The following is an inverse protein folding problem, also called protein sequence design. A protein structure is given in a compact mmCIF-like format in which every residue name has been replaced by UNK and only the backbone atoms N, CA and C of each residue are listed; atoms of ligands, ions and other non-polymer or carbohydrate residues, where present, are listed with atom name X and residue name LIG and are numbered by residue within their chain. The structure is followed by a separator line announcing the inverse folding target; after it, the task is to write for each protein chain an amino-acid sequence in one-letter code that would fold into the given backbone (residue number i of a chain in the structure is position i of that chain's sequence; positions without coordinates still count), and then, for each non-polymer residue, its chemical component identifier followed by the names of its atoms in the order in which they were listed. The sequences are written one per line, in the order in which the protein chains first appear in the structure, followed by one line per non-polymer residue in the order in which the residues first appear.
data_IF_134926775709
#
_entry.id   IF_134926775709
#
_cell.length_a   1.000
_cell.length_b   1.000
_cell.length_c   1.000
_cell.angle_alpha   90.00
_cell.angle_beta   90.00
_cell.angle_gamma   90.00
#
_symmetry.space_group_name_H-M   'P 1'
#
loop_
_entity.id
_entity.type
_entity.pdbx_description
1 polymer ?
#
# COMPACT_ATOMS: atom_id res chain seq x y z
N UNK A 1 8.61 -5.59 9.38
CA UNK A 1 7.39 -5.51 7.96
C UNK A 1 8.09 -5.55 7.02
N UNK A 2 7.62 -6.48 5.66
CA UNK A 2 8.57 -6.43 4.56
C UNK A 2 8.37 -5.43 3.26
N UNK A 3 9.57 -5.13 3.46
CA UNK A 3 10.28 -3.74 2.61
C UNK A 3 9.20 -4.06 1.59
N UNK A 4 8.39 -2.82 0.58
CA UNK A 4 8.13 -3.42 -0.19
C UNK A 4 8.26 -2.66 -1.57
N UNK A 5 9.54 -1.18 -1.20
CA UNK A 5 10.51 -1.01 -1.92
C UNK A 5 11.98 -1.34 -1.64
N UNK A 6 12.93 -2.31 -2.55
CA UNK A 6 14.00 -2.57 -1.86
C UNK A 6 15.25 -1.30 -1.92
N UNK A 7 16.05 -0.94 -1.88
CA UNK A 7 17.03 -0.13 -2.20
C UNK A 7 17.58 -0.72 -3.47
N UNK A 8 17.58 0.27 -4.62
CA UNK A 8 17.51 -0.03 -5.86
C UNK A 8 19.08 -0.53 -6.31
N UNK A 9 20.05 -0.18 -5.47
CA UNK A 9 21.43 -0.65 -6.22
C UNK A 9 22.76 -0.70 -4.47
N UNK A 10 23.65 -1.90 -4.30
CA UNK A 10 24.56 -1.48 -3.54
C UNK A 10 25.40 -0.49 -3.55
N UNK A 11 25.54 0.61 -2.24
CA UNK A 11 25.77 1.60 -1.90
C UNK A 11 26.09 2.70 -0.84
N UNK A 12 26.06 3.77 -0.84
CA UNK A 12 27.03 4.65 0.30
C UNK A 12 25.50 5.36 0.10
N UNK A 13 24.57 6.21 1.13
CA UNK A 13 23.91 7.19 0.74
C UNK A 13 24.47 8.55 0.55
N UNK A 14 24.58 9.66 -0.17
CA UNK A 14 25.40 10.54 -0.54
C UNK A 14 25.13 11.86 -0.49
N UNK A 15 23.50 11.89 -0.71
CA UNK A 15 22.66 12.65 -0.73
C UNK A 15 21.27 12.75 -0.48
N UNK A 16 20.53 13.30 -0.01
CA UNK A 16 19.52 13.04 1.11
C UNK A 16 18.43 13.84 -0.14
N UNK A 17 16.55 13.41 -0.13
CA UNK A 17 15.94 14.14 -0.08
C UNK A 17 15.73 15.22 0.40
N UNK A 18 15.53 16.63 -0.12
CA UNK A 18 15.36 18.41 0.05
C UNK A 18 16.07 18.86 -0.17
N UNK A 19 16.33 20.26 0.34
CA UNK A 19 16.68 21.38 0.04
C UNK A 19 18.56 21.38 0.18
N UNK A 20 19.23 21.67 -0.96
CA UNK A 20 20.59 21.41 -0.73
C UNK A 20 20.53 23.10 -2.08
N UNK A 21 21.60 24.12 -0.88
CA UNK A 21 22.28 25.03 -1.54
C UNK A 21 21.36 26.16 -2.61
N UNK A 22 20.11 25.92 -2.09
CA UNK A 22 19.54 26.76 -2.83
C UNK A 22 18.20 25.95 -4.16
N UNK A 23 18.30 24.73 -3.97
CA UNK A 23 17.66 23.91 -5.06
C UNK A 23 17.39 22.31 -4.26
N UNK A 24 16.02 22.38 -5.03
CA UNK A 24 15.29 21.21 -4.08
C UNK A 24 16.00 19.90 -4.94
N UNK A 25 16.47 18.74 -4.12
CA UNK A 25 16.75 17.63 -4.32
C UNK A 25 15.42 16.81 -4.50
N UNK A 26 14.92 16.06 -5.57
CA UNK A 26 13.25 15.48 -5.78
C UNK A 26 13.76 14.20 -5.18
N UNK A 27 14.99 13.20 -4.93
CA UNK A 27 15.33 11.96 -4.98
C UNK A 27 16.25 11.51 -3.32
N UNK A 28 16.87 10.46 -3.65
CA UNK A 28 18.57 10.08 -3.01
C UNK A 28 19.26 9.43 -3.99
N UNK A 29 20.07 9.94 -3.81
CA UNK A 29 21.89 9.80 -4.58
C UNK A 29 22.37 8.29 -3.57
N UNK A 30 22.84 7.57 -4.18
CA UNK A 30 23.02 6.28 -4.25
C UNK A 30 24.23 5.91 -4.77
N UNK A 31 25.57 6.20 -4.12
CA UNK A 31 26.84 5.94 -4.66
C UNK A 31 27.72 4.90 -4.73
N UNK A 32 28.60 4.21 -5.73
CA UNK A 32 28.99 3.12 -5.80
C UNK A 32 30.15 3.23 -6.38
N UNK A 33 31.68 3.05 -6.26
CA UNK A 33 32.58 2.82 -6.35
C UNK A 33 33.00 2.30 -7.71
N UNK A 34 32.57 0.68 -7.41
CA UNK A 34 32.76 -0.23 -8.89
C UNK A 34 31.91 0.05 -9.65
N UNK A 35 32.80 -0.78 -10.45
CA UNK A 35 32.75 -0.98 -11.73
C UNK A 35 31.09 -1.90 -12.05
N UNK A 36 29.79 -1.21 -12.90
CA UNK A 36 29.75 -2.04 -13.28
C UNK A 36 28.36 -2.27 -12.69
N UNK A 37 28.21 -1.57 -11.82
CA UNK A 37 27.37 -1.84 -10.16
C UNK A 37 25.52 -1.91 -10.75
N UNK A 38 25.04 -2.76 -10.84
CA UNK A 38 23.89 -3.44 -11.18
C UNK A 38 22.48 -2.61 -10.37
N UNK A 39 21.71 -1.59 -11.37
CA UNK A 39 20.46 -1.19 -11.02
C UNK A 39 19.38 -2.03 -11.17
N UNK A 40 18.39 -2.12 -9.59
CA UNK A 40 17.57 -3.18 -10.04
C UNK A 40 16.56 -2.67 -9.66
N UNK A 41 14.88 -2.78 -9.99
CA UNK A 41 13.40 -2.55 -10.02
C UNK A 41 12.78 -2.58 -8.43
N UNK A 42 13.00 -1.54 -7.57
CA UNK A 42 12.79 -1.49 -6.64
C UNK A 42 11.93 -2.00 -5.96
N UNK A 43 10.69 -2.55 -6.97
CA UNK A 43 9.15 -3.23 -6.68
C UNK A 43 8.74 -3.57 -8.13
N UNK A 44 7.96 -4.76 -8.26
CA UNK A 44 7.40 -5.45 -9.02
C UNK A 44 6.26 -4.07 -9.59
N UNK A 45 6.63 -4.39 -11.30
CA UNK A 45 5.88 -3.87 -12.12
C UNK A 45 6.19 -3.26 -13.78
N UNK A 46 5.49 -2.26 -14.32
CA UNK A 46 5.50 -2.30 -16.05
C UNK A 46 6.56 -0.96 -15.85
N UNK A 47 7.32 -1.23 -17.15
CA UNK A 47 8.58 -0.21 -17.81
C UNK A 47 7.27 0.56 -18.64
N UNK A 48 7.14 2.12 -17.95
CA UNK A 48 7.00 3.13 -18.42
C UNK A 48 7.72 4.21 -19.22
N UNK A 49 8.95 4.09 -18.91
CA UNK A 49 9.87 4.95 -19.25
C UNK A 49 10.97 4.23 -19.74
N UNK A 50 11.97 4.31 -20.90
CA UNK A 50 13.23 3.71 -20.73
C UNK A 50 13.57 5.01 -21.81
N UNK A 51 14.74 5.96 -21.67
CA UNK A 51 15.31 6.63 -22.24
C UNK A 51 16.50 6.80 -22.24
N UNK A 52 17.84 6.62 -22.79
CA UNK A 52 18.81 6.42 -23.34
C UNK A 52 19.43 7.72 -24.09
N UNK A 53 20.47 7.67 -24.81
CA UNK A 53 21.60 8.31 -25.74
C UNK A 53 22.39 9.38 -25.12
N UNK A 54 22.24 9.49 -23.32
CA UNK A 54 22.71 10.48 -23.26
C UNK A 54 24.11 9.50 -22.52
N UNK A 55 25.44 10.48 -22.81
CA UNK A 55 26.85 10.18 -22.71
C UNK A 55 27.04 9.99 -20.69
N UNK A 56 27.84 8.71 -20.86
CA UNK A 56 28.26 8.40 -19.28
C UNK A 56 29.47 9.54 -18.58
N UNK A 57 29.49 10.55 -19.13
CA UNK A 57 30.24 11.75 -18.20
C UNK A 57 29.56 12.91 -18.38
N UNK A 58 28.86 12.99 -17.31
CA UNK A 58 27.84 13.86 -16.77
C UNK A 58 28.30 15.21 -15.97
N UNK A 59 27.97 16.57 -15.93
CA UNK A 59 28.31 17.23 -15.25
C UNK A 59 27.29 18.57 -15.35
N UNK A 60 27.48 19.15 -14.09
CA UNK A 60 26.27 19.67 -13.30
C UNK A 60 25.79 20.98 -14.42
N UNK A 61 24.64 21.27 -14.61
CA UNK A 61 24.16 21.87 -16.14
C UNK A 61 23.88 21.48 -17.49
N UNK A 62 24.54 19.69 -17.60
CA UNK A 62 24.32 18.77 -18.66
C UNK A 62 22.84 18.73 -18.88
N UNK A 63 21.87 19.03 -19.89
CA UNK A 63 20.40 19.17 -20.11
C UNK A 63 20.17 17.32 -20.70
N UNK A 64 20.75 16.73 -21.26
CA UNK A 64 20.49 15.68 -21.64
C UNK A 64 19.13 14.87 -21.16
N UNK A 65 18.22 14.74 -21.62
CA UNK A 65 16.70 14.40 -21.61
C UNK A 65 16.32 15.00 -20.11
N UNK A 66 16.18 16.12 -19.63
CA UNK A 66 16.13 17.08 -18.74
C UNK A 66 16.81 17.16 -17.65
N UNK A 67 17.87 16.74 -17.87
CA UNK A 67 19.10 16.25 -16.67
C UNK A 67 19.52 15.65 -15.62
N UNK A 68 18.33 14.37 -16.14
CA UNK A 68 18.41 12.75 -15.46
C UNK A 68 19.25 12.35 -16.40
N UNK A 69 19.93 12.45 -17.60
CA UNK A 69 21.07 11.73 -18.56
C UNK A 69 19.88 10.45 -18.77
N UNK A 70 20.38 9.21 -18.83
CA UNK A 70 19.66 7.54 -19.22
C UNK A 70 18.91 7.44 -17.91
N UNK A 71 17.58 7.30 -18.20
CA UNK A 71 16.74 6.58 -17.25
C UNK A 71 15.55 6.10 -17.19
N UNK A 72 15.42 5.01 -16.05
CA UNK A 72 14.04 4.22 -16.36
C UNK A 72 12.94 4.71 -15.40
N UNK A 73 11.96 4.59 -16.09
CA UNK A 73 10.49 5.19 -14.53
C UNK A 73 9.67 3.56 -14.79
N UNK A 74 9.37 2.81 -13.60
CA UNK A 74 9.11 1.54 -13.69
C UNK A 74 7.41 2.20 -13.10
N UNK A 75 6.37 1.73 -13.56
CA UNK A 75 5.21 1.84 -12.79
C UNK A 75 4.57 0.28 -12.14
N UNK A 76 4.47 0.32 -10.63
CA UNK A 76 3.93 -0.59 -10.05
C UNK A 76 2.37 -0.14 -9.44
N UNK A 77 1.87 -1.12 -9.24
CA UNK A 77 0.69 -1.37 -8.52
C UNK A 77 1.06 -2.40 -7.57
N UNK A 78 1.04 -1.49 -6.27
CA UNK A 78 0.91 -1.94 -5.47
C UNK A 78 -0.38 -1.62 -3.67
N UNK A 79 -0.81 -2.62 -3.59
CA UNK A 79 -1.87 -2.58 -2.91
C UNK A 79 -3.02 -1.97 -3.36
N UNK A 80 -3.44 -1.96 -4.51
CA UNK A 80 -4.39 -1.48 -5.72
C UNK A 80 -4.20 0.10 -5.61
N UNK A 81 -2.92 0.96 -4.80
CA UNK A 81 -2.64 2.29 -5.12
C UNK A 81 -1.24 2.33 -6.38
N UNK A 82 -1.59 3.34 -6.74
CA UNK A 82 -0.31 3.28 -7.94
C UNK A 82 1.10 4.10 -7.86
N UNK A 83 1.84 3.70 -8.01
CA UNK A 83 3.13 4.10 -7.66
C UNK A 83 3.91 4.25 -8.68
N UNK A 84 5.10 5.45 -9.14
CA UNK A 84 6.05 5.33 -9.80
C UNK A 84 7.75 5.47 -8.89
N UNK A 85 8.61 4.62 -9.54
CA UNK A 85 10.06 4.78 -9.66
C UNK A 85 10.73 5.36 -10.29
N UNK A 86 11.82 6.34 -10.31
CA UNK A 86 12.59 6.77 -11.22
C UNK A 86 13.97 6.50 -10.53
N UNK A 87 15.15 5.72 -11.93
CA UNK A 87 16.45 5.79 -11.53
C UNK A 87 17.12 6.28 -12.62
N UNK A 88 17.92 7.43 -12.29
CA UNK A 88 18.57 8.59 -13.09
C UNK A 88 19.96 8.02 -13.28
N UNK A 89 20.89 8.99 -14.53
CA UNK A 89 22.21 8.91 -14.64
C UNK A 89 22.96 7.54 -15.10
N UNK A 90 22.23 6.68 -15.49
CA UNK A 90 22.78 5.22 -15.90
C UNK A 90 23.41 5.42 -16.60
N UNK A 91 24.14 4.40 -16.49
CA UNK A 91 25.18 4.12 -17.94
C UNK A 91 24.72 3.57 -18.78
N UNK A 92 24.30 2.82 -18.55
CA UNK A 92 23.03 1.78 -19.60
C UNK A 92 21.86 1.20 -19.07
N UNK A 93 20.93 1.02 -19.91
CA UNK A 93 20.01 0.29 -19.60
C UNK A 93 19.46 -1.03 -20.47
N UNK A 94 18.71 -1.63 -19.47
CA UNK A 94 18.83 -3.28 -20.04
C UNK A 94 17.22 -3.78 -20.38
N UNK A 95 15.85 -2.54 -20.64
CA UNK A 95 14.72 -3.17 -20.10
C UNK A 95 13.97 -2.08 -21.18
N UNK A 96 12.77 -2.69 -21.68
CA UNK A 96 12.18 -1.66 -22.87
C UNK A 96 11.11 -1.64 -22.20
N UNK A 97 10.58 -0.18 -22.75
CA UNK A 97 9.04 -0.09 -22.96
C UNK A 97 7.98 -0.92 -22.97
N UNK A 98 7.15 -0.95 -21.63
CA UNK A 98 6.33 -2.20 -21.96
C UNK A 98 6.67 -3.24 -21.10
N UNK A 99 7.42 -3.50 -20.38
CA UNK A 99 8.00 -4.60 -19.84
C UNK A 99 7.86 -5.10 -18.67
N UNK A 100 7.65 -6.50 -18.45
CA UNK A 100 7.14 -6.56 -17.18
C UNK A 100 8.31 -6.88 -16.47
N UNK A 101 8.25 -6.51 -14.82
CA UNK A 101 9.69 -6.75 -14.42
C UNK A 101 9.47 -7.06 -12.86
N UNK A 102 9.79 -7.84 -12.08
CA UNK A 102 9.96 -8.34 -10.76
C UNK A 102 10.92 -7.37 -9.79
N UNK A 103 10.54 -7.54 -8.40
CA UNK A 103 11.35 -6.71 -7.93
C UNK A 103 13.00 -7.32 -7.96
N UNK A 104 13.92 -6.69 -7.78
CA UNK A 104 15.10 -7.36 -7.76
C UNK A 104 15.17 -7.17 -9.21
N UNK A 105 14.96 -7.04 -10.46
CA UNK A 105 15.14 -7.55 -11.42
C UNK A 105 16.16 -6.01 -12.00
N UNK A 106 17.15 -6.48 -12.70
CA UNK A 106 18.30 -5.47 -13.39
C UNK A 106 17.03 -5.06 -14.31
N UNK A 107 17.31 -3.69 -14.18
CA UNK A 107 16.84 -2.69 -15.10
C UNK A 107 17.81 -1.73 -15.81
N UNK A 108 19.29 -1.97 -15.35
CA UNK A 108 20.30 -0.79 -15.72
C UNK A 108 21.70 -1.25 -15.10
N UNK A 109 22.54 0.02 -15.30
CA UNK A 109 24.12 -0.02 -14.95
C UNK A 109 24.21 1.23 -14.34
N UNK A 110 24.67 1.00 -12.89
CA UNK A 110 24.45 2.98 -12.07
C UNK A 110 26.04 3.37 -13.31
N UNK A 111 25.65 4.80 -13.35
CA UNK A 111 26.64 5.88 -13.97
C UNK A 111 27.09 7.09 -13.37
N UNK A 112 27.29 7.72 -14.72
CA UNK A 112 27.36 9.56 -14.12
C UNK A 112 27.35 10.15 -15.45
N UNK A 113 25.55 10.06 -16.13
CA UNK A 113 25.01 10.63 -17.34
C UNK A 113 24.11 12.08 -17.03
N UNK A 114 24.09 12.92 -17.60
CA UNK A 114 22.80 13.99 -17.17
C UNK A 114 24.14 14.83 -16.53
N UNK A 115 23.21 15.66 -15.49
CA UNK A 115 23.52 16.64 -14.74
C UNK A 115 24.09 15.97 -13.58
N UNK A 116 24.88 15.05 -13.48
CA UNK A 116 25.38 14.01 -12.33
C UNK A 116 27.00 14.60 -12.22
N UNK A 117 28.01 14.67 -11.25
CA UNK A 117 29.24 14.87 -11.08
C UNK A 117 30.23 13.36 -10.98
N UNK A 118 29.41 12.50 -10.31
CA UNK A 118 30.60 11.25 -10.42
C UNK A 118 29.47 9.77 -10.23
N UNK A 119 29.75 8.83 -10.29
CA UNK A 119 29.13 7.69 -10.44
C UNK A 119 27.99 7.47 -9.32
N UNK A 120 26.42 7.16 -9.32
CA UNK A 120 25.55 7.50 -8.33
C UNK A 120 24.23 6.60 -8.91
N UNK A 121 22.89 6.45 -8.29
CA UNK A 121 21.94 6.54 -9.35
C UNK A 121 20.94 7.12 -8.27
N UNK A 122 20.56 8.42 -9.11
CA UNK A 122 19.67 9.24 -8.52
C UNK A 122 18.19 8.65 -8.79
N UNK A 123 17.70 8.38 -7.24
CA UNK A 123 16.11 7.65 -7.18
C UNK A 123 15.19 8.36 -6.83
N UNK A 124 14.08 7.98 -7.20
CA UNK A 124 12.80 9.08 -6.99
C UNK A 124 11.94 8.57 -6.91
N UNK A 125 10.52 8.73 -5.94
CA UNK A 125 9.56 7.97 -5.58
C UNK A 125 8.27 8.62 -5.67
N UNK A 126 7.18 8.24 -6.05
CA UNK A 126 5.72 9.22 -6.49
C UNK A 126 4.92 8.04 -5.71
N UNK A 127 3.81 8.53 -5.17
CA UNK A 127 2.86 8.16 -4.55
C UNK A 127 1.23 7.85 -5.94
N UNK A 128 1.83 8.25 -7.22
CA UNK A 128 0.93 8.23 -8.16
C UNK A 128 1.41 8.13 -9.59
N UNK A 129 0.74 8.08 -11.02
CA UNK A 129 1.57 8.24 -11.93
C UNK A 129 2.06 9.58 -12.25
N UNK A 130 3.69 9.72 -12.65
CA UNK A 130 4.48 10.86 -12.47
C UNK A 130 3.38 11.93 -13.21
N UNK A 131 3.11 12.79 -13.06
CA UNK A 131 3.17 14.28 -14.10
C UNK A 131 4.15 15.34 -14.44
N UNK A 132 4.71 15.50 -12.99
CA UNK A 132 5.87 16.46 -12.91
C UNK A 132 6.80 15.83 -11.95
N UNK A 133 8.67 16.41 -11.90
CA UNK A 133 9.30 16.17 -10.48
C UNK A 133 8.89 16.53 -9.89
N UNK A 134 8.25 17.59 -9.52
CA UNK A 134 7.88 18.26 -8.28
C UNK A 134 6.98 17.48 -7.58
N UNK A 135 6.53 16.38 -8.10
CA UNK A 135 5.60 15.87 -6.97
C UNK A 135 6.36 14.64 -6.45
N UNK A 136 7.56 14.26 -6.64
CA UNK A 136 8.37 13.29 -6.27
C UNK A 136 8.36 13.68 -4.70
N UNK A 137 8.32 12.55 -3.58
CA UNK A 137 8.54 12.21 -1.82
C UNK A 137 9.60 11.50 -1.84
N UNK A 138 9.73 11.88 -0.63
CA UNK A 138 11.53 11.28 0.09
C UNK A 138 11.09 9.72 0.05
N UNK A 139 11.93 9.22 -0.66
CA UNK A 139 12.33 7.79 -0.86
C UNK A 139 12.66 7.46 0.61
N UNK A 140 13.68 7.82 1.37
CA UNK A 140 14.07 7.23 2.86
C UNK A 140 12.79 6.44 3.78
N UNK A 141 12.29 6.92 3.81
CA UNK A 141 10.51 6.07 4.80
C UNK A 141 10.35 4.70 3.68
N UNK A 142 10.34 4.38 2.32
CA UNK A 142 9.88 3.16 1.39
C UNK A 142 11.08 2.75 1.62
N UNK A 143 12.58 3.12 1.61
CA UNK A 143 13.93 2.13 1.43
C UNK A 143 14.29 1.61 3.05
N UNK A 144 13.47 2.20 3.71
CA UNK A 144 14.02 2.07 5.38
C UNK A 144 12.91 0.95 5.73
N UNK A 145 11.98 0.34 5.07
CA UNK A 145 10.80 -0.04 5.65
C UNK A 145 9.80 0.53 5.98
N UNK A 146 9.69 1.89 6.17
CA UNK A 146 8.50 2.90 7.04
C UNK A 146 7.58 3.69 5.77
N UNK A 147 7.56 3.41 4.80
CA UNK A 147 6.59 2.76 4.04
C UNK A 147 6.04 1.99 2.91
N UNK A 148 5.01 1.43 2.26
CA UNK A 148 4.09 1.55 2.12
C UNK A 148 2.36 1.35 2.49
N UNK A 149 1.98 2.58 2.65
CA UNK A 149 0.43 2.46 3.52
C UNK A 149 -0.64 1.85 1.94
N UNK A 150 -0.82 0.77 1.91
CA UNK A 150 -2.32 0.44 1.70
C UNK A 150 -3.35 1.70 1.18
N UNK A 151 -4.29 0.71 0.65
CA UNK A 151 -5.89 1.86 0.32
C UNK A 151 -6.31 1.87 1.88
N UNK A 152 -6.38 3.01 2.42
CA UNK A 152 -7.41 3.08 3.21
C UNK A 152 -8.79 3.05 3.00
N UNK A 153 -9.64 1.76 2.84
CA UNK A 153 -10.79 1.85 3.41
C UNK A 153 -10.86 2.30 4.70
N UNK A 154 -11.55 3.76 4.75
CA UNK A 154 -11.34 4.30 6.01
C UNK A 154 -12.02 3.34 6.84
N UNK A 155 -11.29 3.27 8.33
CA UNK A 155 -12.22 2.07 8.87
C UNK A 155 -13.73 2.96 9.09
N UNK A 156 -14.47 2.20 8.64
CA UNK A 156 -15.86 2.49 8.62
C UNK A 156 -16.37 1.66 9.63
N UNK A 157 -15.99 0.91 10.38
CA UNK A 157 -16.58 -0.17 11.39
C UNK A 157 -17.39 -1.22 10.96
N UNK A 158 -17.48 -1.54 9.68
CA UNK A 158 -18.35 -2.63 9.26
C UNK A 158 -17.35 -4.09 8.90
N UNK A 159 -18.02 -5.02 9.37
CA UNK A 159 -16.93 -6.08 8.89
C UNK A 159 -18.21 -7.12 7.61
N UNK A 160 -19.15 -7.20 7.80
CA UNK A 160 -19.79 -7.83 6.73
C UNK A 160 -21.26 -6.35 6.10
N UNK A 161 -21.50 -7.47 5.08
CA UNK A 161 -22.86 -7.07 4.25
C UNK A 161 -23.96 -8.69 4.64
N UNK A 162 -25.15 -7.93 5.25
CA UNK A 162 -26.34 -8.45 5.02
C UNK A 162 -27.13 -8.20 4.44
N UNK A 163 -27.73 -9.51 3.07
CA UNK A 163 -29.01 -9.39 2.46
C UNK A 163 -29.57 -10.15 3.25
N UNK A 164 -30.82 -9.25 3.23
CA UNK A 164 -32.21 -9.25 3.82
C UNK A 164 -33.08 -10.73 2.84
N UNK A 165 -33.27 -12.04 3.54
CA UNK A 165 -33.78 -12.43 2.81
C UNK A 165 -35.96 -12.67 2.66
N UNK A 166 -35.77 -11.72 3.44
CA UNK A 166 -37.08 -11.73 3.94
C UNK A 166 -37.47 -10.59 4.99
N UNK A 167 -38.94 -10.08 4.88
CA UNK A 167 -39.15 -8.53 5.52
C UNK A 167 -39.07 -9.16 6.39
N UNK A 168 -38.16 -8.11 7.25
CA UNK A 168 -36.93 -8.00 8.78
C UNK A 168 -37.67 -6.97 9.56
N UNK A 169 -38.10 -7.09 10.80
CA UNK A 169 -37.99 -6.08 11.57
C UNK A 169 -36.81 -5.64 11.88
N UNK A 170 -36.58 -4.20 12.38
CA UNK A 170 -35.38 -3.22 13.10
C UNK A 170 -35.83 -2.89 14.21
N UNK A 171 -35.24 -3.65 15.41
CA UNK A 171 -35.28 -3.26 16.52
C UNK A 171 -34.25 -2.28 17.14
N UNK A 172 -34.40 -1.33 18.40
CA UNK A 172 -33.80 0.06 18.60
C UNK A 172 -32.46 -0.50 19.61
N UNK A 173 -32.94 -1.60 20.00
CA UNK A 173 -32.13 -2.41 21.14
C UNK A 173 -31.79 -3.90 20.47
N UNK A 174 -31.28 -5.16 20.92
CA UNK A 174 -31.67 -5.87 20.62
C UNK A 174 -32.71 -7.10 20.83
N UNK A 175 -33.54 -6.72 19.71
CA UNK A 175 -34.64 -7.40 20.42
C UNK A 175 -35.89 -6.66 21.15
N UNK A 176 -35.88 -5.58 21.21
CA UNK A 176 -36.63 -5.05 22.00
C UNK A 176 -37.25 -3.28 21.28
N UNK A 177 -38.26 -2.77 21.44
CA UNK A 177 -38.54 -1.93 20.63
C UNK A 177 -38.50 -1.86 19.09
N UNK A 178 -39.27 -2.08 18.17
CA UNK A 178 -39.40 -1.85 16.79
C UNK A 178 -39.85 -0.71 16.31
N UNK A 179 -38.32 -0.21 15.43
CA UNK A 179 -38.41 1.20 14.92
C UNK A 179 -38.74 1.15 13.62
N UNK A 180 -38.73 -0.40 12.72
CA UNK A 180 -38.74 0.20 11.51
C UNK A 180 -38.75 -1.32 10.85
N UNK A 181 -38.68 -1.44 9.21
CA UNK A 181 -38.89 -2.84 8.84
C UNK A 181 -37.98 -2.48 7.47
N UNK A 182 -37.01 -3.57 7.23
CA UNK A 182 -36.31 -4.01 5.94
C UNK A 182 -37.00 -4.99 4.70
N UNK A 183 -37.01 -4.51 4.20
CA UNK A 183 -37.63 -5.09 2.87
C UNK A 183 -36.40 -6.08 2.33
N UNK A 184 -36.99 -7.10 1.63
CA UNK A 184 -36.43 -8.61 1.10
C UNK A 184 -36.13 -7.80 0.11
N UNK A 185 -34.29 -8.72 -0.09
CA UNK A 185 -33.40 -8.42 -1.06
C UNK A 185 -32.45 -7.03 -1.12
N UNK A 186 -33.16 -6.04 -0.18
CA UNK A 186 -31.96 -5.05 0.72
C UNK A 186 -30.72 -5.86 0.88
N UNK A 187 -29.97 -4.55 0.69
CA UNK A 187 -28.36 -5.00 1.14
C UNK A 187 -27.76 -4.37 2.20
N UNK A 188 -27.45 -4.08 3.37
CA UNK A 188 -26.95 -3.35 4.35
C UNK A 188 -25.34 -3.56 5.07
N UNK A 189 -24.83 -2.67 5.51
CA UNK A 189 -23.85 -2.89 6.11
C UNK A 189 -24.03 -3.45 7.83
N UNK A 190 -22.72 -4.01 7.88
CA UNK A 190 -23.13 -4.96 9.07
C UNK A 190 -21.79 -4.11 10.15
N UNK A 191 -22.08 -3.42 11.16
CA UNK A 191 -21.25 -2.91 12.00
C UNK A 191 -20.67 -3.36 13.04
N UNK A 192 -19.94 -3.18 14.21
CA UNK A 192 -19.74 -3.36 15.21
C UNK A 192 -19.32 -5.04 15.60
N UNK A 193 -19.86 -5.46 16.53
CA UNK A 193 -19.69 -7.11 16.72
C UNK A 193 -20.54 -7.66 17.15
N UNK A 194 -20.99 -9.35 16.80
CA UNK A 194 -22.41 -9.99 16.98
C UNK A 194 -22.74 -9.85 18.67
N UNK A 195 -24.42 -9.21 18.65
CA UNK A 195 -25.06 -8.99 19.61
C UNK A 195 -26.38 -9.89 19.80
N UNK A 196 -26.55 -10.18 21.06
CA UNK A 196 -27.15 -11.38 21.57
C UNK A 196 -28.04 -10.84 22.45
N UNK A 197 -29.34 -11.27 22.26
CA UNK A 197 -30.27 -11.01 23.43
C UNK A 197 -29.95 -12.10 24.45
N UNK A 198 -30.61 -11.97 25.56
CA UNK A 198 -30.74 -12.41 26.82
C UNK A 198 -30.98 -13.73 26.59
N UNK A 199 -31.43 -14.10 25.81
CA UNK A 199 -31.99 -15.81 25.49
C UNK A 199 -31.03 -16.12 24.37
N UNK A 200 -30.15 -15.78 24.02
CA UNK A 200 -29.12 -16.14 22.89
C UNK A 200 -29.43 -15.76 21.63
N UNK A 201 -30.45 -15.39 21.65
CA UNK A 201 -30.48 -15.05 19.97
C UNK A 201 -29.49 -13.74 19.11
N UNK A 202 -29.04 -14.15 18.61
CA UNK A 202 -28.13 -13.36 17.49
C UNK A 202 -28.88 -11.98 16.80
N UNK A 203 -28.42 -11.14 16.94
CA UNK A 203 -28.66 -9.79 15.97
C UNK A 203 -27.27 -8.90 15.54
N UNK A 204 -28.18 -8.69 14.20
CA UNK A 204 -26.61 -7.93 13.45
C UNK A 204 -26.92 -6.24 13.05
N UNK A 205 -26.29 -5.54 13.92
CA UNK A 205 -25.95 -4.13 13.58
C UNK A 205 -26.48 -3.18 12.39
N UNK A 206 -27.06 -3.11 11.78
CA UNK A 206 -27.38 -2.35 10.23
C UNK A 206 -27.00 -0.82 10.57
N UNK A 207 -26.33 -0.43 11.45
CA UNK A 207 -26.50 1.57 11.87
C UNK A 207 -27.50 2.19 12.22
N UNK A 208 -28.89 1.73 11.42
CA UNK A 208 -30.23 2.15 11.71
C UNK A 208 -30.98 0.82 13.34
N UNK A 209 -30.29 0.14 13.85
CA UNK A 209 -30.52 -0.01 14.53
C UNK A 209 -30.30 -2.01 14.34
N UNK A 210 -30.85 -3.03 14.79
CA UNK A 210 -30.57 -4.37 15.00
C UNK A 210 -32.09 -5.19 14.19
N UNK A 211 -31.20 -6.11 13.52
CA UNK A 211 -32.15 -7.14 12.83
C UNK A 211 -31.64 -8.52 13.14
N UNK A 212 -32.69 -9.28 13.55
CA UNK A 212 -32.74 -10.75 13.89
C UNK A 212 -31.91 -11.65 12.72
N UNK A 213 -30.87 -12.71 12.96
CA UNK A 213 -29.60 -13.20 12.24
C UNK A 213 -30.72 -13.83 11.25
N UNK A 214 -31.80 -14.54 11.66
CA UNK A 214 -32.54 -15.33 10.61
C UNK A 214 -33.04 -14.75 9.38
N UNK A 215 -33.51 -13.60 9.20
CA UNK A 215 -33.94 -13.10 8.40
C UNK A 215 -33.12 -12.30 7.19
N UNK A 216 -31.95 -12.66 7.02
CA UNK A 216 -30.56 -12.34 5.89
C UNK A 216 -29.55 -13.48 6.08
N UNK A 217 -28.57 -13.16 4.98
CA UNK A 217 -27.94 -13.76 4.81
C UNK A 217 -26.30 -12.86 4.71
N UNK A 218 -25.73 -13.46 5.53
CA UNK A 218 -24.04 -12.49 5.86
C UNK A 218 -23.25 -13.12 4.84
N UNK A 219 -22.91 -12.20 4.24
CA UNK A 219 -21.27 -11.56 3.30
C UNK A 219 -20.17 -10.96 4.44
N UNK A 220 -19.09 -11.99 4.84
CA UNK A 220 -18.21 -11.36 5.49
C UNK A 220 -17.22 -10.25 4.47
N UNK A 221 -16.68 -9.59 5.17
CA UNK A 221 -15.42 -8.38 4.32
C UNK A 221 -14.32 -9.80 4.97
N UNK A 222 -13.26 -9.86 3.97
CA UNK A 222 -11.81 -10.16 4.04
C UNK A 222 -10.66 -8.81 4.22
N UNK A 223 -9.83 -9.23 5.01
CA UNK A 223 -8.99 -8.51 5.86
C UNK A 223 -7.77 -9.27 4.65
N UNK A 224 -7.16 -8.63 3.81
CA UNK A 224 -5.68 -9.32 3.48
C UNK A 224 -4.54 -8.15 4.18
N UNK A 225 -3.72 -9.40 4.76
CA UNK A 225 -2.52 -8.88 5.83
C UNK A 225 -1.48 -9.31 4.31
N UNK A 226 -0.83 -8.29 4.18
CA UNK A 226 0.52 -7.87 3.09
C UNK A 226 2.09 -8.25 4.07
N UNK A 227 2.02 -8.15 4.86
CA UNK A 227 3.66 -8.47 5.56
C UNK A 227 2.91 -9.20 7.00
N UNK A 228 3.93 -9.73 7.58
CA UNK A 228 3.91 -10.03 9.47
C UNK A 228 2.81 -8.95 9.99
N UNK A 229 2.08 -9.41 10.65
CA UNK A 229 1.82 -8.21 12.01
C UNK A 229 1.45 -9.41 13.33
N UNK A 230 1.04 -8.47 14.34
CA UNK A 230 0.53 -9.10 15.48
C UNK A 230 -0.67 -9.26 15.79
N UNK A 231 -1.13 -10.10 15.99
CA UNK A 231 -2.56 -10.36 16.53
C UNK A 231 -2.74 -9.75 18.34
N UNK A 232 -3.87 -9.90 18.55
CA UNK A 232 -3.95 -9.03 19.88
C UNK A 232 -5.26 -9.46 20.63
N UNK A 233 -5.33 -10.11 21.87
CA UNK A 233 -6.20 -10.24 22.63
C UNK A 233 -7.98 -9.92 22.29
N UNK A 234 -7.67 -8.67 22.25
CA UNK A 234 -8.87 -7.64 22.44
C UNK A 234 -7.99 -6.57 21.84
N UNK A 235 -8.71 -5.44 21.26
CA UNK A 235 -8.46 -3.93 20.77
C UNK A 235 -7.93 -3.58 22.02
N UNK A 236 -6.49 -2.91 22.00
CA UNK A 236 -5.30 -2.96 22.88
C UNK A 236 -5.34 -3.18 24.11
N UNK A 237 -5.19 -4.97 23.61
CA UNK A 237 -5.05 -6.06 24.68
C UNK A 237 -3.55 -6.42 24.74
N UNK A 238 -3.51 -7.84 24.93
CA UNK A 238 -2.09 -8.48 25.06
C UNK A 238 -1.85 -9.18 23.64
N UNK A 239 -0.53 -8.96 23.44
CA UNK A 239 -0.07 -9.70 21.81
C UNK A 239 -0.50 -11.23 21.95
N UNK A 240 -1.11 -11.69 20.74
CA UNK A 240 -1.21 -13.23 21.14
C UNK A 240 0.07 -13.95 20.56
N UNK A 241 0.06 -13.50 18.89
CA UNK A 241 0.67 -14.04 18.29
C UNK A 241 1.39 -13.04 16.73
N UNK A 242 2.16 -13.55 16.32
CA UNK A 242 2.13 -13.03 14.08
C UNK A 242 1.15 -14.23 13.42
N UNK A 243 0.82 -13.03 12.28
CA UNK A 243 -0.34 -13.71 11.68
C UNK A 243 0.73 -13.35 10.55
N UNK A 244 0.69 -14.51 9.93
CA UNK A 244 1.83 -14.08 8.08
C UNK A 244 0.70 -13.62 7.25
N UNK A 245 1.87 -13.20 6.18
CA UNK A 245 0.44 -12.55 5.13
C UNK A 245 -0.64 -13.46 4.64
N UNK A 246 -1.34 -12.82 4.25
CA UNK A 246 -2.91 -13.95 3.42
C UNK A 246 -4.31 -12.78 3.48
N UNK A 247 -5.10 -13.54 3.45
CA UNK A 247 -6.43 -13.38 3.12
C UNK A 247 -7.55 -14.12 4.51
N UNK A 248 -7.91 -13.01 5.12
CA UNK A 248 -8.14 -13.59 6.47
C UNK A 248 -10.30 -13.07 6.19
N UNK A 249 -11.17 -13.89 6.90
CA UNK A 249 -12.50 -13.18 7.12
C UNK A 249 -12.38 -12.18 8.03
N UNK A 250 -13.32 -11.05 8.23
CA UNK A 250 -13.22 -10.36 9.35
C UNK A 250 -14.82 -10.87 9.91
N UNK A 251 -14.68 -10.64 10.91
CA UNK A 251 -15.88 -11.49 11.92
C UNK A 251 -16.29 -10.18 13.01
N UNK A 252 -15.87 -9.32 12.95
CA UNK A 252 -16.39 -8.30 14.11
C UNK A 252 -15.49 -7.27 13.87
N UNK A 253 -15.78 -5.69 13.65
CA UNK A 253 -15.70 -4.58 14.48
C UNK A 253 -15.56 -3.49 15.31
N UNK A 254 -14.15 -2.92 15.73
CA UNK A 254 -14.48 -2.27 16.96
C UNK A 254 -13.26 -0.58 17.27
N UNK A 255 -13.47 0.32 16.90
CA UNK A 255 -12.22 1.24 17.14
C UNK A 255 -11.43 1.34 16.58
N UNK A 256 -11.11 0.57 15.45
CA UNK A 256 -10.25 1.18 14.68
C UNK A 256 -9.30 -0.32 14.47
N UNK A 257 -10.08 -1.65 14.55
CA UNK A 257 -9.86 -3.11 14.57
C UNK A 257 -10.69 -3.57 14.35
N UNK A 258 -10.01 -4.66 13.86
CA UNK A 258 -10.86 -5.76 12.93
C UNK A 258 -11.06 -7.20 14.01
N UNK A 259 -11.63 -7.95 13.80
CA UNK A 259 -11.44 -9.44 14.23
C UNK A 259 -12.16 -10.24 13.23
N UNK A 260 -10.26 -11.05 13.36
CA UNK A 260 -10.40 -12.48 12.58
C UNK A 260 -10.37 -13.83 12.61
N UNK A 261 -11.36 -13.85 13.49
CA UNK A 261 -12.27 -15.41 14.18
C UNK A 261 -11.94 -15.17 15.62
N UNK A 262 -10.82 -15.30 16.28
CA UNK A 262 -10.17 -15.33 17.66
C UNK A 262 -9.58 -14.28 18.50
N UNK A 263 -9.37 -13.71 16.88
CA UNK A 263 -7.73 -12.31 17.53
C UNK A 263 -8.10 -11.11 16.84
N UNK A 264 -7.49 -9.80 17.35
CA UNK A 264 -7.59 -8.58 17.05
C UNK A 264 -6.47 -8.40 16.20
N UNK A 265 -6.59 -7.69 14.61
CA UNK A 265 -5.53 -6.69 14.25
C UNK A 265 -6.24 -5.43 14.37
N UNK A 266 -4.80 -4.68 14.57
CA UNK A 266 -5.37 -2.79 14.22
C UNK A 266 -5.74 -2.86 12.43
N UNK A 267 -6.51 -1.85 12.00
CA UNK A 267 -7.71 -1.74 10.91
C UNK A 267 -6.49 -1.11 9.93
N UNK A 268 -5.29 -0.42 10.81
CA UNK A 268 -4.38 0.21 9.71
C UNK A 268 -3.08 -0.39 9.46
N UNK A 269 -3.04 -1.64 9.62
CA UNK A 269 -2.63 -3.06 9.39
C UNK A 269 -2.87 -3.87 8.14
N UNK A 270 -4.40 -3.71 7.29
CA UNK A 270 -4.52 -4.66 6.90
C UNK A 270 -6.07 -3.59 5.76
N UNK A 271 -5.63 -4.49 4.42
CA UNK A 271 -6.53 -4.03 3.82
C UNK A 271 -7.92 -4.41 3.36
N UNK A 272 -9.09 -4.25 3.64
CA UNK A 272 -10.34 -4.71 3.97
C UNK A 272 -11.32 -5.10 2.24
N UNK A 273 -11.12 -5.49 1.99
CA UNK A 273 -11.67 -5.87 1.03
C UNK A 273 -13.86 -6.27 1.26
N UNK A 274 -14.32 -5.31 0.68
CA UNK A 274 -15.95 -5.39 1.42
C UNK A 274 -16.27 -6.57 -0.01
N UNK A 275 -17.88 -6.90 0.67
CA UNK A 275 -18.35 -8.21 0.04
C UNK A 275 -19.90 -7.25 -0.07
#
# INVERSE_FOLDING_TARGET
MKQVFIKPAEGIYTSPYGMRSGSMHYGVDIANSSSNVPVHASAAGVINKAVGGCSNNGSIGNTCNGGYGNYVIVRHSINGKTYDTLYAHLQSISVSVGQTVNQGDKIGVMGNSGSSTGQHVHFEIYEKARVSQSEAVDPMPYLNGDKPTVSYHTYDGTWATITITQKANVFKNVGYEIIGQLEAGGKYKVYGQREYAADGTLFYNVGSGYVHHAYGTIANHHATVTSTINTYSSPNGAIKRQLAPGTYKVHAAKDGWYNLGAEWVKADQVLVTKN
#
